data_IF_165697644645
#
_entry.id   IF_165697644645
#
_cell.length_a   1.000
_cell.length_b   1.000
_cell.length_c   1.000
_cell.angle_alpha   90.00
_cell.angle_beta   90.00
_cell.angle_gamma   90.00
#
_symmetry.space_group_name_H-M   'P 1'
#
loop_
_entity.id
_entity.type
_entity.pdbx_description
1 polymer ?
2 polymer ?
3 branched ?
4 non-polymer ?
5 non-polymer ?
6 non-polymer ?
7 non-polymer ?
8 non-polymer ?
9 non-polymer ?
10 water ?
#
# COMPACT_ATOMS: atom_id res chain seq x y z
C UNK A 1 -27.32 14.75 13.60
N UNK A 2 -27.87 14.09 12.56
CA UNK A 2 -27.77 12.84 11.78
C UNK A 2 -27.59 13.05 10.26
N UNK A 3 -26.46 12.56 9.76
CA UNK A 3 -25.80 13.10 8.58
C UNK A 3 -25.96 12.28 7.30
N UNK A 4 -26.05 10.96 7.43
CA UNK A 4 -26.15 10.12 6.25
C UNK A 4 -27.52 9.56 5.98
N UNK A 5 -27.57 8.62 5.06
CA UNK A 5 -28.75 7.84 4.75
C UNK A 5 -28.31 6.39 4.82
N UNK A 6 -28.99 5.54 5.59
CA UNK A 6 -28.55 4.16 5.71
C UNK A 6 -29.40 3.24 4.86
N UNK A 7 -28.92 2.02 4.72
CA UNK A 7 -29.54 1.01 3.88
C UNK A 7 -28.87 -0.27 4.25
N UNK A 8 -29.45 -1.40 3.83
CA UNK A 8 -28.90 -2.73 4.11
C UNK A 8 -27.36 -2.87 4.01
N UNK A 9 -26.77 -2.73 2.83
CA UNK A 9 -25.31 -2.86 2.73
C UNK A 9 -24.57 -1.59 2.38
N UNK A 10 -24.93 -0.47 2.99
CA UNK A 10 -24.30 0.78 2.61
C UNK A 10 -24.55 1.95 3.55
N UNK A 11 -23.90 3.07 3.26
CA UNK A 11 -24.04 4.30 4.02
C UNK A 11 -23.68 5.49 3.14
N UNK A 12 -24.68 6.18 2.61
CA UNK A 12 -24.43 7.38 1.83
C UNK A 12 -24.22 8.58 2.76
N UNK A 13 -23.09 9.28 2.62
CA UNK A 13 -22.86 10.46 3.46
C UNK A 13 -23.64 11.73 3.02
N UNK A 14 -24.95 11.57 2.82
CA UNK A 14 -25.81 12.69 2.47
C UNK A 14 -27.23 12.57 3.08
N UNK A 15 -27.83 13.70 3.44
CA UNK A 15 -29.14 13.65 4.10
C UNK A 15 -30.36 13.51 3.18
N UNK A 16 -31.17 12.49 3.47
CA UNK A 16 -32.37 12.22 2.67
C UNK A 16 -33.57 13.08 3.01
N UNK A 17 -33.38 14.11 3.82
CA UNK A 17 -34.49 14.96 4.16
C UNK A 17 -35.19 15.52 2.92
N UNK A 18 -34.45 15.64 1.82
CA UNK A 18 -35.04 16.11 0.57
C UNK A 18 -35.57 14.97 -0.29
N UNK A 19 -35.18 13.75 0.07
CA UNK A 19 -35.74 12.55 -0.52
C UNK A 19 -35.14 12.23 -1.87
N UNK A 20 -33.88 12.63 -2.06
CA UNK A 20 -33.20 12.45 -3.35
C UNK A 20 -32.18 11.31 -3.33
N UNK A 21 -31.78 10.93 -2.12
CA UNK A 21 -30.79 9.89 -1.92
C UNK A 21 -31.25 8.51 -2.45
N UNK A 22 -30.35 7.84 -3.17
CA UNK A 22 -30.56 6.50 -3.74
C UNK A 22 -29.40 5.53 -3.46
N UNK A 23 -29.71 4.24 -3.38
CA UNK A 23 -28.72 3.15 -3.29
C UNK A 23 -27.54 3.43 -4.19
N UNK A 24 -26.30 3.34 -3.66
CA UNK A 24 -25.11 3.47 -4.51
C UNK A 24 -24.99 2.27 -5.48
N UNK A 25 -25.71 1.19 -5.17
CA UNK A 25 -25.78 0.06 -6.08
C UNK A 25 -26.83 0.24 -7.20
N UNK A 26 -27.59 1.35 -7.19
CA UNK A 26 -28.76 1.48 -8.07
C UNK A 26 -28.87 2.74 -8.92
N UNK A 27 -28.35 3.86 -8.45
CA UNK A 27 -28.51 5.10 -9.21
C UNK A 27 -27.38 6.09 -8.92
N UNK A 28 -27.06 6.92 -9.92
CA UNK A 28 -26.01 7.94 -9.81
C UNK A 28 -26.14 8.79 -8.55
N UNK A 29 -25.01 9.11 -7.93
CA UNK A 29 -24.96 9.94 -6.73
C UNK A 29 -24.60 11.39 -7.03
N UNK A 30 -25.23 11.96 -8.06
CA UNK A 30 -24.84 13.29 -8.53
C UNK A 30 -25.22 14.45 -7.60
N UNK A 31 -25.60 14.10 -6.37
CA UNK A 31 -25.94 15.09 -5.34
C UNK A 31 -24.88 15.13 -4.23
N UNK A 32 -24.02 14.11 -4.22
CA UNK A 32 -22.87 14.04 -3.32
C UNK A 32 -21.79 14.95 -3.87
N UNK A 33 -21.78 15.07 -5.20
CA UNK A 33 -20.72 15.77 -5.92
C UNK A 33 -21.14 15.95 -7.37
N UNK A 34 -20.77 17.10 -7.94
CA UNK A 34 -21.07 17.42 -9.32
C UNK A 34 -20.66 16.28 -10.25
N UNK A 35 -21.24 16.21 -11.46
CA UNK A 35 -20.78 15.11 -12.31
C UNK A 35 -19.33 15.31 -12.70
N UNK A 36 -18.90 16.56 -12.89
CA UNK A 36 -17.52 16.81 -13.23
C UNK A 36 -16.54 16.29 -12.19
N UNK A 37 -16.93 16.24 -10.93
CA UNK A 37 -16.04 15.69 -9.93
C UNK A 37 -15.94 14.18 -10.07
N UNK A 38 -16.94 13.54 -10.65
CA UNK A 38 -16.85 12.10 -10.87
C UNK A 38 -15.90 11.80 -12.02
N UNK A 39 -15.95 12.66 -13.04
CA UNK A 39 -15.05 12.60 -14.18
C UNK A 39 -13.61 12.75 -13.73
N UNK A 40 -13.33 13.74 -12.88
CA UNK A 40 -12.02 13.97 -12.29
C UNK A 40 -11.57 12.78 -11.47
N UNK A 41 -12.47 12.17 -10.72
CA UNK A 41 -12.11 10.93 -10.05
C UNK A 41 -11.56 9.94 -11.07
N UNK A 42 -12.30 9.74 -12.17
CA UNK A 42 -11.89 8.87 -13.28
C UNK A 42 -10.59 9.30 -13.94
N UNK A 43 -10.41 10.60 -14.16
CA UNK A 43 -9.14 11.11 -14.64
C UNK A 43 -7.99 10.55 -13.81
N UNK A 44 -8.13 10.65 -12.49
CA UNK A 44 -7.10 10.17 -11.59
C UNK A 44 -6.87 8.67 -11.67
N UNK A 45 -7.94 7.89 -11.61
CA UNK A 45 -7.76 6.45 -11.73
C UNK A 45 -7.00 6.13 -13.01
N UNK A 46 -7.31 6.87 -14.07
CA UNK A 46 -6.67 6.67 -15.35
C UNK A 46 -5.16 6.89 -15.21
N UNK A 47 -4.79 8.02 -14.62
CA UNK A 47 -3.40 8.29 -14.27
C UNK A 47 -2.71 7.13 -13.55
N UNK A 48 -3.31 6.65 -12.46
CA UNK A 48 -2.69 5.56 -11.70
C UNK A 48 -2.60 4.25 -12.49
N UNK A 49 -3.46 4.07 -13.49
CA UNK A 49 -3.39 2.85 -14.30
C UNK A 49 -2.31 2.98 -15.36
N UNK A 50 -2.30 4.14 -16.00
CA UNK A 50 -1.27 4.46 -16.97
C UNK A 50 0.12 4.41 -16.36
N UNK A 51 0.33 5.01 -15.19
CA UNK A 51 1.63 4.98 -14.53
C UNK A 51 1.92 3.69 -13.76
N UNK A 52 0.94 3.21 -13.02
CA UNK A 52 1.15 2.07 -12.17
C UNK A 52 1.32 0.73 -12.85
N UNK A 53 0.76 0.56 -14.04
CA UNK A 53 0.80 -0.75 -14.69
C UNK A 53 2.09 -1.00 -15.50
N UNK A 54 2.56 0.00 -16.24
CA UNK A 54 3.85 -0.17 -16.89
C UNK A 54 4.93 -0.38 -15.85
N UNK A 55 5.04 0.55 -14.90
CA UNK A 55 6.10 0.50 -13.91
C UNK A 55 6.12 -0.81 -13.16
N UNK A 56 4.97 -1.31 -12.75
CA UNK A 56 4.94 -2.52 -11.95
C UNK A 56 5.15 -3.78 -12.76
N UNK A 57 4.62 -3.77 -13.97
CA UNK A 57 4.67 -4.94 -14.82
C UNK A 57 6.07 -5.08 -15.36
N UNK A 58 6.63 -3.95 -15.78
CA UNK A 58 7.97 -3.93 -16.31
C UNK A 58 8.92 -4.60 -15.31
N UNK A 59 8.87 -4.17 -14.06
CA UNK A 59 9.59 -4.84 -12.98
C UNK A 59 9.54 -6.37 -13.10
N UNK A 60 8.36 -6.95 -13.25
CA UNK A 60 8.25 -8.40 -13.41
C UNK A 60 8.93 -8.86 -14.67
N UNK A 61 8.66 -8.16 -15.77
CA UNK A 61 9.20 -8.51 -17.07
C UNK A 61 10.72 -8.51 -17.07
N UNK A 62 11.30 -7.38 -16.67
CA UNK A 62 12.74 -7.25 -16.56
C UNK A 62 13.37 -8.38 -15.75
N UNK A 63 12.73 -8.80 -14.66
CA UNK A 63 13.27 -9.90 -13.86
C UNK A 63 13.35 -11.20 -14.68
N UNK A 64 12.48 -11.32 -15.66
CA UNK A 64 12.52 -12.50 -16.53
C UNK A 64 13.71 -12.46 -17.51
N UNK A 65 14.10 -11.26 -17.95
CA UNK A 65 15.20 -11.09 -18.92
C UNK A 65 16.58 -11.03 -18.28
N UNK A 66 16.66 -10.90 -16.95
CA UNK A 66 17.96 -10.71 -16.30
C UNK A 66 18.23 -11.70 -15.18
N UNK A 67 19.20 -12.59 -15.42
CA UNK A 67 19.51 -13.63 -14.46
C UNK A 67 19.98 -13.06 -13.12
N UNK A 68 20.71 -11.95 -13.16
CA UNK A 68 21.28 -11.37 -11.93
C UNK A 68 20.24 -10.76 -10.98
N UNK A 69 19.00 -10.60 -11.45
CA UNK A 69 17.94 -10.07 -10.61
C UNK A 69 17.25 -11.15 -9.78
N UNK A 70 17.37 -12.40 -10.20
CA UNK A 70 16.64 -13.47 -9.54
C UNK A 70 17.30 -14.04 -8.28
N UNK A 71 17.55 -13.17 -7.30
CA UNK A 71 18.19 -13.58 -6.05
C UNK A 71 17.20 -13.40 -4.90
N UNK A 72 17.36 -14.20 -3.83
CA UNK A 72 16.49 -14.19 -2.65
C UNK A 72 16.15 -12.79 -2.10
N UNK A 73 17.15 -11.93 -2.03
CA UNK A 73 16.96 -10.59 -1.51
C UNK A 73 16.03 -9.74 -2.38
N UNK A 74 15.60 -10.30 -3.50
CA UNK A 74 14.70 -9.59 -4.42
C UNK A 74 13.31 -10.22 -4.53
N UNK A 75 13.05 -11.31 -3.83
CA UNK A 75 11.72 -11.91 -3.92
C UNK A 75 10.65 -10.95 -3.41
N UNK A 76 10.92 -10.32 -2.27
CA UNK A 76 9.97 -9.43 -1.63
C UNK A 76 9.66 -8.21 -2.50
N UNK A 77 10.65 -7.75 -3.27
CA UNK A 77 10.44 -6.64 -4.20
C UNK A 77 9.53 -7.04 -5.36
N UNK A 78 9.58 -8.30 -5.76
CA UNK A 78 8.70 -8.77 -6.80
C UNK A 78 7.29 -8.93 -6.23
N UNK A 79 7.24 -9.40 -5.00
CA UNK A 79 5.99 -9.52 -4.26
C UNK A 79 5.31 -8.17 -4.22
N UNK A 80 6.09 -7.14 -3.89
CA UNK A 80 5.62 -5.76 -3.89
C UNK A 80 5.00 -5.33 -5.22
N UNK A 81 5.55 -5.80 -6.32
CA UNK A 81 5.07 -5.39 -7.64
C UNK A 81 3.80 -6.15 -8.04
N UNK A 82 3.70 -7.40 -7.58
CA UNK A 82 2.49 -8.21 -7.79
C UNK A 82 1.34 -7.61 -7.00
N UNK A 83 1.64 -7.18 -5.77
CA UNK A 83 0.66 -6.54 -4.92
C UNK A 83 0.14 -5.26 -5.55
N UNK A 84 1.05 -4.44 -6.05
CA UNK A 84 0.62 -3.21 -6.71
C UNK A 84 -0.29 -3.52 -7.89
N UNK A 85 -0.11 -4.69 -8.50
CA UNK A 85 -0.89 -5.01 -9.68
C UNK A 85 -2.32 -5.39 -9.29
N UNK A 86 -2.47 -6.10 -8.17
CA UNK A 86 -3.78 -6.28 -7.55
C UNK A 86 -4.45 -4.93 -7.27
N UNK A 87 -3.70 -3.95 -6.74
CA UNK A 87 -4.26 -2.61 -6.56
C UNK A 87 -4.74 -2.03 -7.88
N UNK A 88 -3.90 -2.09 -8.91
CA UNK A 88 -4.25 -1.54 -10.22
C UNK A 88 -5.49 -2.21 -10.86
N UNK A 89 -5.56 -3.54 -10.85
CA UNK A 89 -6.68 -4.22 -11.52
C UNK A 89 -7.86 -4.51 -10.62
N UNK A 90 -7.56 -4.94 -9.39
CA UNK A 90 -8.59 -5.13 -8.38
C UNK A 90 -9.25 -3.82 -8.02
N UNK A 91 -8.44 -2.80 -7.76
CA UNK A 91 -8.95 -1.51 -7.34
C UNK A 91 -9.20 -0.52 -8.47
N UNK A 92 -8.14 0.02 -9.04
CA UNK A 92 -8.24 1.18 -9.93
C UNK A 92 -9.16 1.03 -11.14
N UNK A 93 -9.15 -0.13 -11.81
CA UNK A 93 -9.92 -0.25 -13.05
C UNK A 93 -11.40 -0.38 -12.79
N UNK A 94 -11.76 -1.17 -11.77
CA UNK A 94 -13.12 -1.21 -11.26
C UNK A 94 -13.64 0.18 -10.90
N UNK A 95 -12.87 0.95 -10.15
CA UNK A 95 -13.26 2.32 -9.83
C UNK A 95 -13.30 3.23 -11.05
N UNK A 96 -12.49 2.97 -12.04
CA UNK A 96 -12.58 3.78 -13.26
C UNK A 96 -13.94 3.56 -13.87
N UNK A 97 -14.34 2.30 -13.93
CA UNK A 97 -15.56 1.94 -14.62
C UNK A 97 -16.79 2.47 -13.88
N UNK A 98 -16.85 2.20 -12.58
CA UNK A 98 -17.98 2.62 -11.78
C UNK A 98 -18.08 4.13 -11.65
N UNK A 99 -16.96 4.82 -11.56
CA UNK A 99 -17.02 6.28 -11.48
C UNK A 99 -17.69 6.90 -12.71
N UNK A 100 -17.60 6.21 -13.84
CA UNK A 100 -18.13 6.73 -15.10
C UNK A 100 -19.66 6.49 -15.23
N UNK A 101 -20.20 5.78 -14.25
CA UNK A 101 -21.65 5.62 -14.08
C UNK A 101 -22.13 6.59 -13.00
N UNK A 102 -21.29 6.82 -12.00
CA UNK A 102 -21.64 7.70 -10.92
C UNK A 102 -22.14 6.92 -9.74
N UNK A 103 -22.01 5.59 -9.82
CA UNK A 103 -22.39 4.73 -8.70
C UNK A 103 -21.78 3.35 -8.88
N UNK A 104 -21.87 2.51 -7.85
CA UNK A 104 -21.20 1.21 -7.89
C UNK A 104 -22.01 0.13 -8.61
N UNK A 105 -21.97 0.16 -9.93
CA UNK A 105 -22.80 -0.67 -10.79
C UNK A 105 -22.70 -2.18 -10.62
N UNK A 106 -21.75 -2.67 -9.83
CA UNK A 106 -21.53 -4.12 -9.75
C UNK A 106 -22.27 -4.77 -8.57
N UNK A 107 -23.05 -3.99 -7.85
CA UNK A 107 -23.74 -4.51 -6.69
C UNK A 107 -22.83 -4.96 -5.57
N UNK A 108 -23.42 -5.47 -4.48
CA UNK A 108 -22.76 -5.94 -3.25
C UNK A 108 -21.68 -7.00 -3.47
N UNK A 109 -21.92 -7.93 -4.40
CA UNK A 109 -20.87 -8.88 -4.76
C UNK A 109 -19.65 -8.14 -5.32
N UNK A 110 -19.86 -7.34 -6.35
CA UNK A 110 -18.80 -6.48 -6.88
C UNK A 110 -18.12 -5.73 -5.77
N UNK A 111 -18.91 -5.28 -4.79
CA UNK A 111 -18.38 -4.52 -3.67
C UNK A 111 -17.45 -5.36 -2.82
N UNK A 112 -17.89 -6.58 -2.51
CA UNK A 112 -17.03 -7.48 -1.75
C UNK A 112 -15.76 -7.80 -2.53
N UNK A 113 -15.94 -8.16 -3.79
CA UNK A 113 -14.85 -8.50 -4.69
C UNK A 113 -13.81 -7.40 -4.80
N UNK A 114 -14.22 -6.24 -5.33
CA UNK A 114 -13.29 -5.14 -5.41
C UNK A 114 -12.66 -4.96 -4.04
N UNK A 115 -13.49 -4.64 -3.06
CA UNK A 115 -13.02 -4.49 -1.70
C UNK A 115 -11.97 -5.49 -1.24
N UNK A 116 -12.20 -6.77 -1.50
CA UNK A 116 -11.26 -7.80 -1.07
C UNK A 116 -9.90 -7.68 -1.80
N UNK A 117 -9.93 -7.69 -3.13
CA UNK A 117 -8.70 -7.64 -3.89
C UNK A 117 -7.91 -6.40 -3.72
N UNK A 118 -8.65 -5.31 -3.64
CA UNK A 118 -8.04 -4.00 -3.45
C UNK A 118 -7.36 -3.94 -2.11
N UNK A 119 -8.07 -4.41 -1.10
CA UNK A 119 -7.55 -4.47 0.26
C UNK A 119 -6.43 -5.48 0.32
N UNK A 120 -6.62 -6.59 -0.37
CA UNK A 120 -5.61 -7.62 -0.37
C UNK A 120 -4.32 -7.12 -0.98
N UNK A 121 -4.42 -6.40 -2.08
CA UNK A 121 -3.21 -5.87 -2.72
C UNK A 121 -2.37 -4.91 -1.89
N UNK A 122 -3.03 -3.96 -1.24
CA UNK A 122 -2.35 -2.92 -0.49
C UNK A 122 -1.82 -3.37 0.85
N UNK A 123 -2.20 -4.58 1.27
CA UNK A 123 -1.68 -5.13 2.51
C UNK A 123 -0.46 -5.98 2.25
N UNK A 124 -0.46 -6.73 1.17
CA UNK A 124 0.74 -7.43 0.75
C UNK A 124 1.84 -6.42 0.55
N UNK A 125 1.52 -5.31 -0.11
CA UNK A 125 2.50 -4.23 -0.28
C UNK A 125 3.03 -3.78 1.07
N UNK A 126 2.16 -3.24 1.92
CA UNK A 126 2.53 -2.84 3.27
C UNK A 126 3.45 -3.82 3.95
N UNK A 127 3.06 -5.08 3.99
CA UNK A 127 3.86 -6.10 4.68
C UNK A 127 5.15 -6.47 3.96
N UNK A 128 5.13 -6.42 2.64
CA UNK A 128 6.35 -6.50 1.86
C UNK A 128 7.33 -5.47 2.41
N UNK A 129 6.90 -4.22 2.49
CA UNK A 129 7.77 -3.17 3.00
C UNK A 129 8.32 -3.46 4.39
N UNK A 130 7.52 -4.15 5.22
CA UNK A 130 7.98 -4.51 6.57
C UNK A 130 9.00 -5.63 6.49
N UNK A 131 8.57 -6.78 5.93
CA UNK A 131 9.47 -7.91 5.68
C UNK A 131 10.84 -7.47 5.13
N UNK A 132 10.83 -6.67 4.09
CA UNK A 132 12.04 -6.08 3.54
C UNK A 132 12.96 -5.49 4.61
N UNK A 133 12.49 -4.51 5.37
CA UNK A 133 13.30 -3.92 6.44
C UNK A 133 13.87 -4.98 7.38
N UNK A 134 13.05 -5.96 7.73
CA UNK A 134 13.53 -7.08 8.55
C UNK A 134 14.71 -7.80 7.88
N UNK A 135 14.52 -8.24 6.64
CA UNK A 135 15.60 -8.89 5.90
C UNK A 135 16.84 -7.99 5.83
N UNK A 136 16.66 -6.74 5.46
CA UNK A 136 17.78 -5.81 5.34
C UNK A 136 18.52 -5.59 6.66
N UNK A 137 17.82 -5.80 7.76
CA UNK A 137 18.41 -5.59 9.07
C UNK A 137 19.18 -6.83 9.49
N UNK A 138 18.57 -8.00 9.27
CA UNK A 138 19.22 -9.29 9.46
C UNK A 138 20.56 -9.41 8.70
N UNK A 139 20.51 -9.19 7.39
CA UNK A 139 21.66 -9.35 6.50
C UNK A 139 22.81 -8.38 6.81
N UNK A 140 22.48 -7.12 7.07
CA UNK A 140 23.49 -6.10 7.28
C UNK A 140 23.89 -5.96 8.76
N UNK A 141 22.93 -5.70 9.64
CA UNK A 141 23.22 -5.57 11.06
C UNK A 141 23.71 -6.88 11.70
N UNK A 142 23.64 -7.98 10.95
CA UNK A 142 24.09 -9.28 11.42
C UNK A 142 23.71 -9.51 12.88
N UNK A 143 22.41 -9.53 13.18
CA UNK A 143 21.94 -9.61 14.58
C UNK A 143 22.09 -11.03 15.12
N UNK A 144 21.87 -12.01 14.27
CA UNK A 144 22.09 -13.40 14.61
C UNK A 144 23.48 -13.74 14.11
N UNK A 145 24.25 -14.45 14.93
CA UNK A 145 25.60 -14.85 14.52
C UNK A 145 25.58 -16.10 13.64
N UNK A 146 26.54 -16.17 12.71
CA UNK A 146 26.70 -17.33 11.84
C UNK A 146 25.44 -17.66 11.03
N UNK A 147 24.66 -16.65 10.69
CA UNK A 147 23.45 -16.84 9.88
C UNK A 147 23.57 -16.19 8.51
N UNK A 148 23.21 -16.94 7.47
CA UNK A 148 23.24 -16.43 6.10
C UNK A 148 21.90 -16.58 5.38
N UNK A 149 21.32 -15.43 5.03
CA UNK A 149 20.02 -15.36 4.39
C UNK A 149 19.97 -16.04 3.02
N UNK A 150 19.15 -17.09 2.91
CA UNK A 150 19.02 -17.87 1.69
C UNK A 150 17.62 -17.94 1.11
N UNK A 151 17.45 -18.76 0.08
CA UNK A 151 16.22 -18.80 -0.69
C UNK A 151 15.01 -19.26 0.13
N UNK A 152 15.24 -20.05 1.16
CA UNK A 152 14.11 -20.56 1.93
C UNK A 152 13.58 -19.55 2.94
N UNK A 153 14.40 -18.56 3.29
CA UNK A 153 13.94 -17.49 4.17
C UNK A 153 13.19 -16.49 3.33
N UNK A 154 13.67 -16.29 2.10
CA UNK A 154 13.01 -15.40 1.16
C UNK A 154 11.55 -15.82 0.98
N UNK A 155 11.34 -17.11 0.72
CA UNK A 155 10.00 -17.65 0.54
C UNK A 155 9.10 -17.47 1.77
N UNK A 156 9.57 -17.85 2.95
CA UNK A 156 8.77 -17.63 4.14
C UNK A 156 8.40 -16.15 4.21
N UNK A 157 9.40 -15.29 4.14
CA UNK A 157 9.17 -13.85 4.09
C UNK A 157 8.00 -13.45 3.19
N UNK A 158 7.98 -13.93 1.95
CA UNK A 158 6.90 -13.66 1.03
C UNK A 158 5.58 -14.19 1.54
N UNK A 159 5.58 -15.44 1.99
CA UNK A 159 4.35 -16.08 2.45
C UNK A 159 3.78 -15.44 3.72
N UNK A 160 4.67 -15.01 4.61
CA UNK A 160 4.23 -14.31 5.81
C UNK A 160 3.46 -13.06 5.42
N UNK A 161 3.80 -12.54 4.25
CA UNK A 161 3.22 -11.30 3.74
C UNK A 161 1.78 -11.56 3.29
N UNK A 162 1.57 -12.69 2.60
CA UNK A 162 0.24 -13.10 2.16
C UNK A 162 -0.67 -13.44 3.32
N UNK A 163 -0.13 -14.14 4.31
CA UNK A 163 -0.89 -14.49 5.49
C UNK A 163 -1.38 -13.26 6.26
N UNK A 164 -0.48 -12.31 6.56
CA UNK A 164 -0.89 -11.05 7.20
C UNK A 164 -1.97 -10.26 6.45
N UNK A 165 -1.94 -10.32 5.12
CA UNK A 165 -2.95 -9.63 4.32
C UNK A 165 -4.31 -10.31 4.48
N UNK A 166 -4.42 -11.59 4.15
CA UNK A 166 -5.63 -12.37 4.46
C UNK A 166 -6.14 -12.08 5.88
N UNK A 167 -5.24 -11.81 6.82
CA UNK A 167 -5.64 -11.54 8.19
C UNK A 167 -6.43 -10.23 8.34
N UNK A 168 -6.64 -9.51 7.24
CA UNK A 168 -7.55 -8.35 7.28
C UNK A 168 -8.41 -8.18 6.05
N UNK A 169 -7.99 -8.76 4.93
CA UNK A 169 -8.86 -8.80 3.75
C UNK A 169 -10.02 -9.80 3.93
N UNK A 170 -9.75 -10.89 4.64
CA UNK A 170 -10.72 -11.98 4.82
C UNK A 170 -11.87 -11.71 5.82
N UNK A 171 -11.55 -11.16 7.01
CA UNK A 171 -12.59 -10.89 8.00
C UNK A 171 -13.86 -10.16 7.48
N UNK A 172 -13.71 -9.05 6.74
CA UNK A 172 -14.94 -8.34 6.43
C UNK A 172 -15.85 -9.13 5.50
N UNK A 173 -15.32 -10.12 4.80
CA UNK A 173 -16.13 -10.95 3.91
C UNK A 173 -17.00 -11.89 4.71
N UNK A 174 -16.63 -12.10 5.98
CA UNK A 174 -17.27 -13.12 6.81
C UNK A 174 -17.73 -12.64 8.19
N UNK A 175 -17.92 -11.34 8.36
CA UNK A 175 -18.60 -10.90 9.56
C UNK A 175 -17.92 -9.89 10.45
N UNK A 176 -16.58 -9.92 10.48
CA UNK A 176 -15.86 -8.92 11.25
C UNK A 176 -15.52 -7.73 10.34
N UNK A 177 -16.22 -6.64 10.60
CA UNK A 177 -16.38 -5.51 9.67
C UNK A 177 -17.04 -5.91 8.34
N UNK A 178 -16.98 -5.00 7.36
CA UNK A 178 -17.69 -5.21 6.11
C UNK A 178 -17.13 -4.33 5.00
N UNK A 179 -17.38 -4.70 3.75
CA UNK A 179 -17.05 -3.81 2.63
C UNK A 179 -18.29 -3.04 2.20
N UNK A 180 -18.14 -1.75 1.93
CA UNK A 180 -19.24 -0.93 1.44
C UNK A 180 -18.66 0.20 0.61
N UNK A 181 -19.44 0.73 -0.34
CA UNK A 181 -18.91 1.87 -1.08
C UNK A 181 -18.48 2.96 -0.12
N UNK A 182 -17.35 3.62 -0.35
CA UNK A 182 -16.94 4.72 0.52
C UNK A 182 -16.96 6.00 -0.28
N UNK A 183 -16.84 7.14 0.41
CA UNK A 183 -16.67 8.42 -0.25
C UNK A 183 -17.76 8.78 -1.24
N UNK A 184 -17.44 8.73 -2.53
CA UNK A 184 -18.43 9.05 -3.54
C UNK A 184 -19.11 7.79 -4.03
N UNK A 185 -18.91 6.71 -3.29
CA UNK A 185 -19.68 5.49 -3.47
C UNK A 185 -19.27 4.71 -4.69
N UNK A 186 -18.15 5.06 -5.30
CA UNK A 186 -17.72 4.39 -6.52
C UNK A 186 -16.71 3.30 -6.26
N UNK A 187 -16.06 3.37 -5.11
CA UNK A 187 -15.15 2.31 -4.71
C UNK A 187 -15.49 1.76 -3.32
N UNK A 188 -15.41 0.44 -3.19
CA UNK A 188 -15.70 -0.25 -1.95
C UNK A 188 -14.46 -0.49 -1.08
N UNK A 189 -14.45 0.13 0.10
CA UNK A 189 -13.41 -0.10 1.08
C UNK A 189 -13.88 -0.83 2.29
N UNK A 190 -13.14 -0.73 3.44
CA UNK A 190 -13.52 -1.39 4.69
C UNK A 190 -14.31 -0.38 5.40
N UNK A 191 -15.34 -0.78 6.20
CA UNK A 191 -16.03 0.23 6.98
C UNK A 191 -15.37 0.43 8.30
N UNK A 192 -14.89 1.67 8.46
CA UNK A 192 -14.18 2.04 9.66
C UNK A 192 -14.71 3.32 10.13
N UNK A 193 -15.86 3.79 9.60
CA UNK A 193 -16.23 5.16 9.92
C UNK A 193 -17.67 5.07 10.43
N UNK A 194 -18.27 3.90 10.22
CA UNK A 194 -19.61 3.61 10.72
C UNK A 194 -19.53 2.64 11.89
N UNK A 195 -20.27 2.95 12.97
CA UNK A 195 -20.34 2.09 14.16
C UNK A 195 -21.41 1.05 13.95
N UNK A 196 -21.08 -0.05 13.29
CA UNK A 196 -22.10 -1.00 12.85
C UNK A 196 -22.06 -2.31 13.65
N UNK A 197 -22.54 -2.23 14.88
CA UNK A 197 -22.48 -3.31 15.88
C UNK A 197 -22.76 -4.74 15.39
N UNK A 198 -23.53 -4.89 14.33
CA UNK A 198 -23.87 -6.24 13.86
C UNK A 198 -22.64 -6.96 13.30
N UNK A 199 -21.57 -6.22 13.03
CA UNK A 199 -20.31 -6.75 12.48
C UNK A 199 -19.09 -6.39 13.32
N UNK A 200 -19.28 -5.50 14.29
CA UNK A 200 -18.24 -5.15 15.25
C UNK A 200 -17.16 -4.26 14.67
N UNK A 201 -17.56 -3.33 13.81
CA UNK A 201 -16.64 -2.37 13.22
C UNK A 201 -15.62 -1.77 14.20
N UNK A 202 -16.05 -1.46 15.42
CA UNK A 202 -15.20 -0.79 16.38
C UNK A 202 -13.94 -1.59 16.71
N UNK A 203 -14.12 -2.85 17.08
CA UNK A 203 -13.00 -3.68 17.48
C UNK A 203 -12.03 -3.93 16.32
N UNK A 204 -12.58 -4.16 15.13
CA UNK A 204 -11.74 -4.33 13.94
C UNK A 204 -10.90 -3.15 13.69
N UNK A 205 -11.50 -1.95 13.78
CA UNK A 205 -10.78 -0.69 13.55
C UNK A 205 -9.60 -0.61 14.43
N UNK A 206 -9.77 -1.00 15.72
CA UNK A 206 -8.62 -1.07 16.60
C UNK A 206 -7.56 -2.07 16.17
N UNK A 207 -7.97 -3.32 16.02
CA UNK A 207 -7.07 -4.37 15.59
C UNK A 207 -6.28 -3.99 14.37
N UNK A 208 -6.94 -3.37 13.34
CA UNK A 208 -6.23 -2.86 12.18
C UNK A 208 -5.30 -1.80 12.55
N UNK A 209 -5.74 -0.84 13.40
CA UNK A 209 -4.82 0.16 13.89
C UNK A 209 -3.66 -0.39 14.61
N UNK A 210 -3.88 -1.33 15.56
CA UNK A 210 -2.73 -1.79 16.34
C UNK A 210 -1.83 -2.71 15.53
N UNK A 211 -2.40 -3.78 14.99
CA UNK A 211 -1.63 -4.77 14.24
C UNK A 211 -1.15 -4.29 12.87
N UNK A 212 -2.03 -3.68 12.08
CA UNK A 212 -1.66 -3.35 10.71
C UNK A 212 -1.22 -1.95 10.49
N UNK A 213 -1.04 -1.21 11.61
CA UNK A 213 -0.47 0.11 11.51
C UNK A 213 0.63 0.28 12.47
N UNK A 214 0.39 0.25 13.82
CA UNK A 214 1.48 0.52 14.79
C UNK A 214 2.64 -0.50 14.71
N UNK A 215 2.32 -1.79 14.81
CA UNK A 215 3.33 -2.82 14.64
C UNK A 215 4.23 -2.50 13.44
N UNK A 216 3.67 -2.48 12.21
CA UNK A 216 4.51 -2.19 11.04
C UNK A 216 5.39 -0.96 11.26
N UNK A 217 4.82 0.11 11.78
CA UNK A 217 5.56 1.34 11.99
C UNK A 217 6.75 1.12 12.90
N UNK A 218 6.51 0.47 14.04
CA UNK A 218 7.56 0.23 15.02
C UNK A 218 8.70 -0.60 14.40
N UNK A 219 8.33 -1.76 13.85
CA UNK A 219 9.32 -2.63 13.20
C UNK A 219 10.18 -1.89 12.18
N UNK A 220 9.54 -1.27 11.18
CA UNK A 220 10.27 -0.42 10.24
C UNK A 220 11.19 0.57 10.93
N UNK A 221 10.68 1.36 11.87
CA UNK A 221 11.57 2.30 12.55
C UNK A 221 12.72 1.62 13.29
N UNK A 222 12.43 0.50 13.95
CA UNK A 222 13.49 -0.20 14.63
C UNK A 222 14.57 -0.69 13.66
N UNK A 223 14.19 -1.52 12.70
CA UNK A 223 15.15 -2.09 11.77
C UNK A 223 15.99 -1.06 11.04
N UNK A 224 15.36 -0.01 10.53
CA UNK A 224 16.11 1.01 9.82
C UNK A 224 16.86 1.93 10.77
N UNK A 225 16.40 2.03 12.02
CA UNK A 225 17.20 2.69 13.04
C UNK A 225 18.51 1.93 13.26
N UNK A 226 18.39 0.64 13.56
CA UNK A 226 19.53 -0.23 13.77
C UNK A 226 20.51 -0.17 12.61
N UNK A 227 19.96 -0.06 11.41
CA UNK A 227 20.75 -0.11 10.20
C UNK A 227 21.46 1.21 9.91
N UNK A 228 20.79 2.33 10.10
CA UNK A 228 21.47 3.60 9.90
C UNK A 228 22.47 3.76 11.02
N UNK A 229 22.28 2.98 12.08
CA UNK A 229 23.24 2.97 13.17
C UNK A 229 24.47 2.12 12.83
N UNK A 230 24.26 0.85 12.51
CA UNK A 230 25.34 -0.03 12.12
C UNK A 230 26.22 0.56 11.03
N UNK A 231 25.63 1.30 10.11
CA UNK A 231 26.38 1.84 8.97
C UNK A 231 27.10 3.15 9.31
N UNK A 232 26.52 3.94 10.19
CA UNK A 232 27.17 5.18 10.62
C UNK A 232 28.41 4.89 11.50
N UNK A 233 28.40 3.71 12.11
CA UNK A 233 29.46 3.26 13.00
C UNK A 233 30.61 2.63 12.22
N UNK A 234 30.27 1.68 11.35
CA UNK A 234 31.24 1.09 10.42
C UNK A 234 31.99 2.15 9.61
N UNK A 235 31.35 3.27 9.36
CA UNK A 235 31.96 4.37 8.62
C UNK A 235 32.88 5.25 9.48
N UNK A 236 32.53 5.42 10.76
CA UNK A 236 33.37 6.15 11.71
C UNK A 236 34.67 5.40 11.95
N UNK A 237 34.56 4.07 11.92
CA UNK A 237 35.66 3.19 12.29
C UNK A 237 36.53 2.88 11.06
N UNK A 238 36.22 3.53 9.93
CA UNK A 238 37.12 3.52 8.78
C UNK A 238 36.97 4.67 7.80
N UNK A 239 37.28 5.87 8.30
CA UNK A 239 37.18 7.10 7.52
C UNK A 239 38.21 7.20 6.41
N UNK A 240 39.11 6.24 6.34
CA UNK A 240 40.14 6.25 5.30
C UNK A 240 39.57 5.75 3.96
N UNK A 241 38.33 5.26 4.00
CA UNK A 241 37.62 4.84 2.80
C UNK A 241 36.62 5.90 2.35
N UNK A 242 36.86 6.51 1.21
CA UNK A 242 35.92 7.48 0.66
C UNK A 242 34.60 6.78 0.23
N UNK A 243 34.74 5.58 -0.33
CA UNK A 243 33.61 4.74 -0.71
C UNK A 243 32.71 4.37 0.46
N UNK A 244 33.31 3.98 1.57
CA UNK A 244 32.54 3.63 2.77
C UNK A 244 31.84 4.86 3.34
N UNK A 245 32.32 6.04 2.97
CA UNK A 245 31.75 7.28 3.47
C UNK A 245 30.51 7.63 2.66
N UNK A 246 30.60 7.48 1.34
CA UNK A 246 29.45 7.66 0.46
C UNK A 246 28.35 6.66 0.81
N UNK A 247 28.70 5.37 0.83
CA UNK A 247 27.75 4.33 1.18
C UNK A 247 26.90 4.67 2.41
N UNK A 248 27.52 5.20 3.45
CA UNK A 248 26.79 5.51 4.67
C UNK A 248 25.89 6.72 4.49
N UNK A 249 26.29 7.64 3.63
CA UNK A 249 25.48 8.81 3.34
C UNK A 249 24.29 8.49 2.39
N UNK A 250 24.51 7.62 1.40
CA UNK A 250 23.41 7.21 0.54
C UNK A 250 22.40 6.36 1.29
N UNK A 251 22.87 5.47 2.14
CA UNK A 251 21.97 4.64 2.91
C UNK A 251 21.12 5.45 3.88
N UNK A 252 21.68 6.53 4.42
CA UNK A 252 20.89 7.37 5.30
C UNK A 252 19.82 8.11 4.49
N UNK A 253 20.23 8.83 3.46
CA UNK A 253 19.29 9.49 2.55
C UNK A 253 18.13 8.59 2.16
N UNK A 254 18.42 7.39 1.64
CA UNK A 254 17.37 6.42 1.34
C UNK A 254 16.47 6.05 2.51
N UNK A 255 17.02 5.64 3.65
CA UNK A 255 16.17 5.30 4.79
C UNK A 255 15.20 6.43 5.15
N UNK A 256 15.67 7.66 5.13
CA UNK A 256 14.80 8.80 5.37
C UNK A 256 13.65 8.84 4.38
N UNK A 257 13.99 8.77 3.10
CA UNK A 257 13.01 8.70 2.02
C UNK A 257 12.02 7.54 2.20
N UNK A 258 12.52 6.38 2.63
CA UNK A 258 11.68 5.20 2.75
C UNK A 258 10.72 5.31 3.91
N UNK A 259 11.16 5.92 4.98
CA UNK A 259 10.34 6.09 6.16
C UNK A 259 9.30 7.18 5.90
N UNK A 260 9.73 8.36 5.44
CA UNK A 260 8.82 9.44 5.14
C UNK A 260 7.71 9.04 4.17
N UNK A 261 8.04 8.22 3.18
CA UNK A 261 7.06 7.75 2.22
C UNK A 261 6.09 6.74 2.83
N UNK A 262 6.52 6.01 3.85
CA UNK A 262 5.62 5.07 4.52
C UNK A 262 4.57 5.82 5.33
N UNK A 263 4.99 6.93 5.94
CA UNK A 263 4.09 7.75 6.72
C UNK A 263 3.09 8.43 5.78
N UNK A 264 3.58 9.03 4.71
CA UNK A 264 2.70 9.69 3.76
C UNK A 264 1.57 8.77 3.24
N UNK A 265 1.77 7.48 3.39
CA UNK A 265 0.88 6.51 2.80
C UNK A 265 -0.14 6.02 3.76
N UNK A 266 0.26 5.84 5.05
CA UNK A 266 -0.63 5.23 6.06
C UNK A 266 -1.00 6.20 7.10
N UNK A 267 -0.13 7.20 7.41
CA UNK A 267 -0.50 8.22 8.38
C UNK A 267 -1.88 8.86 8.21
N UNK A 268 -2.21 9.32 6.99
CA UNK A 268 -3.56 9.89 6.81
C UNK A 268 -4.66 8.98 7.23
N UNK A 269 -4.67 7.74 6.70
CA UNK A 269 -5.62 6.70 7.08
C UNK A 269 -5.65 6.51 8.53
N UNK A 270 -4.48 6.40 9.21
CA UNK A 270 -4.48 6.36 10.67
C UNK A 270 -5.03 7.62 11.35
N UNK A 271 -4.57 8.79 10.90
CA UNK A 271 -5.01 10.07 11.45
C UNK A 271 -6.53 10.26 11.41
N UNK A 272 -7.13 9.91 10.28
CA UNK A 272 -8.57 9.98 10.11
C UNK A 272 -9.24 8.95 10.96
N UNK A 273 -8.84 7.63 10.84
CA UNK A 273 -9.47 6.53 11.58
C UNK A 273 -9.56 6.81 13.01
N UNK A 274 -8.44 7.33 13.55
CA UNK A 274 -8.40 7.69 14.93
C UNK A 274 -9.34 8.83 15.33
N UNK A 275 -9.29 9.92 14.57
CA UNK A 275 -10.07 11.12 14.83
C UNK A 275 -11.57 10.90 14.65
N UNK A 276 -11.94 9.99 13.76
CA UNK A 276 -13.34 9.59 13.61
C UNK A 276 -13.76 8.82 14.84
N UNK A 277 -12.93 7.88 15.24
CA UNK A 277 -13.16 7.03 16.41
C UNK A 277 -13.39 7.87 17.66
N UNK A 278 -12.72 9.02 17.72
CA UNK A 278 -12.71 9.83 18.93
C UNK A 278 -13.55 11.12 18.82
N UNK A 279 -14.28 11.25 17.71
CA UNK A 279 -15.28 12.31 17.53
C UNK A 279 -16.53 11.69 16.92
N UNK A 280 -17.05 10.65 17.58
CA UNK A 280 -18.09 9.81 17.00
C UNK A 280 -19.42 10.54 16.72
N UNK A 281 -19.58 11.73 17.28
CA UNK A 281 -20.79 12.49 17.06
C UNK A 281 -20.63 13.62 16.05
N UNK A 282 -20.02 13.30 14.91
CA UNK A 282 -19.69 14.31 13.93
C UNK A 282 -19.88 13.82 12.50
N UNK A 283 -20.08 14.78 11.59
CA UNK A 283 -20.41 14.48 10.20
C UNK A 283 -19.20 14.59 9.28
N UNK A 284 -18.88 13.50 8.58
CA UNK A 284 -17.74 13.51 7.67
C UNK A 284 -18.15 13.35 6.22
N UNK A 285 -17.73 14.30 5.39
CA UNK A 285 -18.06 14.34 3.99
C UNK A 285 -17.38 13.28 3.14
N UNK A 286 -17.96 12.99 1.97
CA UNK A 286 -17.37 11.97 1.12
C UNK A 286 -15.98 12.40 0.72
N UNK A 287 -15.79 13.66 0.37
CA UNK A 287 -14.44 14.15 0.07
C UNK A 287 -13.45 14.14 1.25
N UNK A 288 -13.97 14.22 2.46
CA UNK A 288 -13.15 13.97 3.64
C UNK A 288 -12.66 12.50 3.69
N UNK A 289 -13.46 11.57 3.19
CA UNK A 289 -13.09 10.16 3.17
C UNK A 289 -12.24 9.85 1.97
N UNK A 290 -12.36 10.72 0.98
CA UNK A 290 -11.64 10.57 -0.27
C UNK A 290 -10.11 10.86 -0.12
N UNK A 291 -9.74 11.71 0.85
CA UNK A 291 -8.36 12.14 1.01
C UNK A 291 -7.40 11.01 1.41
N UNK A 292 -7.66 10.30 2.51
CA UNK A 292 -6.68 9.28 2.90
C UNK A 292 -6.54 8.21 1.82
N UNK A 293 -7.56 8.03 0.98
CA UNK A 293 -7.52 7.02 -0.09
C UNK A 293 -6.72 7.50 -1.28
N UNK A 294 -6.69 8.82 -1.49
CA UNK A 294 -5.83 9.41 -2.49
C UNK A 294 -4.36 9.10 -2.18
N UNK A 295 -3.94 9.35 -0.95
CA UNK A 295 -2.56 9.08 -0.53
C UNK A 295 -2.18 7.62 -0.57
N UNK A 296 -3.04 6.74 -0.05
CA UNK A 296 -2.67 5.32 0.05
C UNK A 296 -2.63 4.63 -1.29
N UNK A 297 -3.38 5.14 -2.27
CA UNK A 297 -3.51 4.44 -3.54
C UNK A 297 -2.39 4.85 -4.47
N UNK A 298 -1.93 6.08 -4.34
CA UNK A 298 -0.83 6.57 -5.19
C UNK A 298 0.48 5.86 -4.89
N UNK A 299 0.50 5.07 -3.82
CA UNK A 299 1.67 4.30 -3.49
C UNK A 299 1.89 3.16 -4.49
N UNK A 300 0.91 2.90 -5.35
CA UNK A 300 1.10 1.88 -6.36
C UNK A 300 1.97 2.43 -7.47
N UNK A 301 2.23 3.72 -7.41
CA UNK A 301 3.18 4.35 -8.31
C UNK A 301 4.48 4.73 -7.59
N UNK A 302 4.41 5.49 -6.51
CA UNK A 302 5.64 5.96 -5.84
C UNK A 302 6.42 4.87 -5.09
N UNK A 303 5.78 3.77 -4.75
CA UNK A 303 6.52 2.67 -4.16
C UNK A 303 7.53 1.97 -5.09
N UNK A 304 7.09 1.56 -6.30
CA UNK A 304 8.04 1.04 -7.31
C UNK A 304 9.11 2.06 -7.67
N UNK A 305 8.78 3.34 -7.73
CA UNK A 305 9.78 4.35 -8.00
C UNK A 305 10.90 4.31 -6.96
N UNK A 306 10.54 4.21 -5.68
CA UNK A 306 11.49 4.21 -4.58
C UNK A 306 12.25 2.88 -4.40
N UNK A 307 11.52 1.77 -4.33
CA UNK A 307 12.12 0.46 -4.08
C UNK A 307 12.60 -0.28 -5.33
N UNK A 308 12.29 0.24 -6.51
CA UNK A 308 12.71 -0.42 -7.75
C UNK A 308 13.49 0.51 -8.68
N UNK A 309 12.90 1.61 -9.11
CA UNK A 309 13.60 2.53 -10.01
C UNK A 309 14.82 3.15 -9.35
N UNK A 310 14.92 3.06 -8.02
CA UNK A 310 16.07 3.65 -7.32
C UNK A 310 16.99 2.57 -6.79
N UNK A 311 16.80 1.34 -7.25
CA UNK A 311 17.63 0.22 -6.86
C UNK A 311 18.57 0.04 -8.02
N UNK A 312 19.86 0.23 -7.78
CA UNK A 312 20.83 0.23 -8.87
C UNK A 312 20.69 -0.97 -9.81
N UNK A 313 20.70 -2.18 -9.26
CA UNK A 313 20.53 -3.40 -10.06
C UNK A 313 19.36 -3.28 -11.02
N UNK A 314 18.15 -3.10 -10.46
CA UNK A 314 16.92 -3.02 -11.25
C UNK A 314 16.94 -1.92 -12.30
N UNK A 315 17.36 -0.72 -11.91
CA UNK A 315 17.34 0.41 -12.83
C UNK A 315 18.07 0.14 -14.15
N UNK A 316 19.27 -0.43 -14.06
CA UNK A 316 20.11 -0.74 -15.23
C UNK A 316 19.47 -1.73 -16.18
N UNK A 317 19.03 -2.85 -15.65
CA UNK A 317 18.29 -3.82 -16.46
C UNK A 317 17.09 -3.20 -17.17
N UNK A 318 16.43 -2.25 -16.52
CA UNK A 318 15.28 -1.59 -17.13
C UNK A 318 15.70 -0.77 -18.32
N UNK A 319 16.71 0.06 -18.12
CA UNK A 319 17.22 0.92 -19.18
C UNK A 319 17.67 0.08 -20.36
N UNK A 320 18.36 -1.02 -20.08
CA UNK A 320 18.73 -1.99 -21.11
C UNK A 320 17.50 -2.45 -21.89
N UNK A 321 16.53 -3.01 -21.18
CA UNK A 321 15.33 -3.57 -21.81
C UNK A 321 14.56 -2.53 -22.62
N UNK A 322 14.40 -1.34 -22.05
CA UNK A 322 13.70 -0.26 -22.73
C UNK A 322 14.43 0.28 -23.96
N UNK A 323 15.76 0.29 -23.93
CA UNK A 323 16.53 0.77 -25.07
C UNK A 323 16.90 -0.38 -26.00
N UNK A 324 15.97 -1.34 -26.13
CA UNK A 324 15.96 -2.27 -27.23
C UNK A 324 17.08 -3.33 -27.17
N UNK A 325 17.64 -3.53 -25.98
CA UNK A 325 18.69 -4.51 -25.76
C UNK A 325 20.06 -3.89 -25.54
N UNK A 326 20.18 -2.62 -25.90
CA UNK A 326 21.47 -1.93 -25.88
C UNK A 326 21.57 -0.92 -24.74
N UNK A 327 22.79 -0.50 -24.43
CA UNK A 327 23.04 0.59 -23.48
C UNK A 327 22.65 0.28 -22.04
N UNK B 1 30.72 -3.87 5.18
CA UNK B 1 29.28 -3.75 4.97
C UNK B 1 28.93 -3.62 3.49
N UNK B 2 29.87 -3.09 2.71
CA UNK B 2 29.58 -2.66 1.35
C UNK B 2 28.99 -3.77 0.49
N UNK B 3 29.32 -5.01 0.83
CA UNK B 3 28.93 -6.14 -0.01
C UNK B 3 27.50 -6.58 0.36
N UNK B 4 27.17 -6.47 1.64
CA UNK B 4 25.79 -6.69 2.09
C UNK B 4 24.86 -5.56 1.66
N UNK B 5 25.36 -4.33 1.71
CA UNK B 5 24.62 -3.20 1.17
C UNK B 5 24.25 -3.37 -0.31
N UNK B 6 25.22 -3.76 -1.15
CA UNK B 6 24.97 -3.94 -2.58
C UNK B 6 23.90 -4.97 -2.83
N UNK B 7 23.98 -6.07 -2.08
CA UNK B 7 23.05 -7.19 -2.22
C UNK B 7 21.64 -6.75 -1.91
N UNK B 8 21.52 -5.78 -1.02
CA UNK B 8 20.23 -5.26 -0.60
C UNK B 8 19.68 -4.19 -1.55
N UNK B 9 20.50 -3.74 -2.48
CA UNK B 9 20.08 -2.74 -3.45
C UNK B 9 20.10 -1.38 -2.82
N UNK B 10 20.63 -1.34 -1.60
CA UNK B 10 20.77 -0.12 -0.78
C UNK B 10 21.95 0.78 -1.17
N UNK B 11 23.02 0.17 -1.70
CA UNK B 11 24.16 0.94 -2.18
C UNK B 11 24.90 0.20 -3.30
X LIG C 1 -34.45 8.56 0.43
X LIG C 1 -34.54 7.03 0.35
X LIG C 1 -35.52 6.60 -0.72
X LIG C 1 -36.85 7.36 -0.71
X LIG C 1 -36.63 8.87 -0.63
X LIG C 1 -37.96 9.55 -0.32
X LIG C 1 -32.61 5.41 0.65
X LIG C 1 -31.12 5.37 0.50
X LIG C 1 -33.24 6.43 0.04
X LIG C 1 -35.76 5.23 -0.56
X LIG C 1 -37.54 7.09 -1.91
X LIG C 1 -35.66 9.28 0.31
X LIG C 1 -38.42 9.21 0.98
X LIG C 1 -33.12 4.49 1.30
X LIG C 2 -38.89 6.58 -1.77
X LIG C 2 -39.65 6.98 -3.03
X LIG C 2 -41.03 6.35 -3.09
X LIG C 2 -40.98 4.87 -2.77
X LIG C 2 -40.24 4.65 -1.47
X LIG C 2 -40.26 3.16 -1.11
X LIG C 2 -38.93 9.13 -3.92
X LIG C 2 -38.91 10.61 -3.75
X LIG C 2 -39.78 8.43 -3.16
X LIG C 2 -41.66 6.59 -4.33
X LIG C 2 -42.29 4.41 -2.57
X LIG C 2 -38.95 5.17 -1.60
X LIG C 2 -39.37 2.77 -0.08
X LIG C 2 -38.17 8.60 -4.73
X LIG C 3 -42.92 3.84 -3.73
X LIG C 3 -43.98 2.91 -3.20
X LIG C 3 -44.62 2.08 -4.32
X LIG C 3 -44.62 2.73 -5.73
X LIG C 3 -44.01 4.15 -5.84
X LIG C 3 -44.91 5.11 -6.66
X LIG C 3 -45.00 3.72 -2.57
X LIG C 3 -45.93 1.70 -3.85
X LIG C 3 -43.92 1.84 -6.64
X LIG C 3 -43.62 4.76 -4.58
X LIG C 3 -45.18 6.35 -5.97
X LIG C 4 -45.75 0.47 -3.10
X LIG C 4 -47.04 -0.35 -2.96
X LIG C 4 -48.04 0.42 -2.10
X LIG C 4 -47.44 0.77 -0.73
X LIG C 4 -46.01 1.34 -0.86
X LIG C 4 -45.27 1.30 0.48
X LIG C 4 -46.73 -1.59 -2.38
X LIG C 4 -49.19 -0.37 -1.92
X LIG C 4 -48.29 1.71 -0.08
X LIG C 4 -45.22 0.62 -1.79
X LIG C 4 -44.34 2.36 0.59
X LIG C 5 -45.24 7.51 -6.85
X LIG C 5 -43.95 7.72 -7.70
X LIG C 5 -42.92 8.71 -7.12
X LIG C 5 -43.59 9.86 -6.34
X LIG C 5 -44.57 9.20 -5.38
X LIG C 5 -45.02 10.08 -4.22
X LIG C 5 -44.28 8.06 -9.04
X LIG C 5 -42.06 9.20 -8.15
X LIG C 5 -42.69 10.67 -5.61
X LIG C 5 -45.63 8.70 -6.16
X LIG C 5 -45.10 9.26 -3.07
X LIG D 1 -24.19 3.42 -20.19
X LIG D 1 -24.68 4.83 -19.82
X LIG D 1 -24.83 8.24 -15.80
X LIG D 1 -24.44 3.00 -21.65
X LIG D 1 -24.90 5.74 -16.41
X LIG D 1 -24.75 6.85 -15.33
X LIG D 1 -22.21 3.76 -18.93
X LIG D 1 -20.89 3.02 -18.75
X LIG D 1 -19.68 3.65 -19.44
X LIG D 1 -18.50 2.70 -19.17
X LIG D 1 -17.25 3.29 -19.79
X LIG D 1 -16.03 2.37 -19.61
X LIG D 1 -14.87 3.12 -20.23
X LIG D 1 -13.55 2.33 -20.22
X LIG D 1 -12.48 3.24 -20.86
X LIG D 1 -11.14 2.52 -21.05
X LIG D 1 -10.14 3.52 -21.66
X LIG D 1 -10.51 4.15 -23.04
X LIG D 1 -9.35 5.16 -23.20
X LIG D 1 -9.31 6.12 -24.40
X LIG D 1 -8.05 6.99 -24.13
X LIG D 1 -7.83 8.11 -25.17
X LIG D 1 -22.64 1.81 -22.71
X LIG D 1 -21.58 0.69 -22.45
X LIG D 1 -20.70 0.10 -23.58
X LIG D 1 -19.82 1.12 -24.34
X LIG D 1 -18.88 0.37 -25.31
X LIG D 1 -17.97 1.36 -26.08
X LIG D 1 -16.88 0.62 -26.91
X LIG D 1 -15.94 1.58 -27.68
X LIG D 1 -16.55 2.38 -28.86
X LIG D 1 -17.78 3.23 -28.55
X LIG D 1 -18.16 3.97 -29.85
X LIG D 1 -19.46 4.74 -29.62
X LIG D 1 -19.83 5.52 -30.89
X LIG D 1 -21.19 6.18 -30.63
X LIG D 1 -21.19 7.10 -29.40
X LIG D 1 -22.59 7.72 -29.21
X LIG D 1 -22.62 4.59 -18.11
X LIG D 1 -22.58 2.59 -23.67
X LIG D 1 -22.77 3.45 -20.14
X LIG D 1 -23.67 1.78 -21.78
X LIG D 1 -25.80 7.45 -19.12
X LIG D 1 -28.13 6.35 -18.73
X LIG D 1 -26.09 4.92 -19.64
X LIG D 1 -26.19 5.73 -17.10
X LIG D 1 -26.49 6.21 -18.68
X LIG E 1 21.44 12.33 9.60
X LIG E 1 20.84 11.08 9.98
X LIG E 1 21.67 13.23 10.83
X LIG E 1 20.41 13.54 11.50
X LIG E 1 22.40 14.49 10.38
X LIG E 1 22.63 15.37 11.52
X LIG E 1 23.72 14.08 9.69
X LIG E 1 24.47 15.24 9.26
X LIG E 1 23.38 13.20 8.47
X LIG E 1 22.67 12.02 8.91
X LIG E 1 24.65 12.81 7.70
X LIG E 1 24.29 12.03 6.55
X LIG E 1 19.49 11.05 10.47
X LIG E 1 19.11 9.57 10.37
X LIG E 1 17.69 9.31 10.80
X LIG E 1 17.49 7.83 10.64
X LIG E 1 16.08 7.50 11.06
X LIG E 1 15.91 5.98 10.93
X LIG E 1 14.51 5.62 11.39
X LIG E 1 14.38 4.11 11.28
X LIG F 1 14.69 1.18 -28.65
X LIG F 1 15.86 1.64 -28.56
X LIG F 1 13.51 2.25 -28.58
X LIG F 1 14.05 3.46 -27.80
X LIG F 1 13.23 4.78 -27.61
X LIG F 1 11.87 4.72 -26.91
X LIG F 1 11.37 6.17 -26.71
X LIG F 1 9.99 6.17 -26.00
X LIG F 1 9.48 7.59 -25.61
X LIG F 1 8.09 7.45 -24.91
X LIG F 1 7.57 8.79 -24.35
X LIG F 1 6.18 8.66 -23.69
X LIG F 1 5.19 8.25 -24.80
X LIG F 1 3.77 8.05 -24.28
X LIG F 1 3.18 9.29 -23.63
X LIG F 1 1.76 8.88 -23.15
X LIG F 1 1.08 10.07 -22.44
X LIG G 1 16.21 3.90 -23.89
X LIG G 1 16.27 4.46 -25.01
X LIG G 1 14.97 4.20 -22.98
X LIG G 1 13.81 4.56 -23.91
X LIG G 1 12.39 4.81 -23.32
X LIG G 1 12.25 5.95 -22.31
X LIG G 1 10.74 6.06 -21.93
X LIG G 1 10.50 7.19 -20.91
X LIG G 1 8.99 7.37 -20.57
X LIG G 1 8.91 8.52 -19.52
X LIG G 1 7.54 9.00 -18.98
X LIG G 1 8.01 10.07 -17.98
X LIG G 1 6.90 10.73 -17.17
X LIG G 1 7.54 11.71 -16.15
X LIG G 1 6.42 12.32 -15.29
X LIG G 1 6.88 13.30 -14.22
X LIG G 1 5.64 13.81 -13.44
X LIG H 1 -7.69 2.00 10.06
X LIG H 1 -6.81 2.47 11.23
X LIG H 1 -5.50 3.06 10.76
X LIG H 1 -4.73 1.98 10.02
X LIG H 1 -5.53 1.54 8.87
X LIG H 1 -6.89 1.61 8.87
X LIG H 1 -7.81 1.34 7.77
X LIG H 1 -7.48 1.36 6.46
X LIG H 1 -8.41 1.02 5.43
X LIG H 1 -7.99 0.91 4.15
X LIG H 1 -8.84 0.39 3.13
X LIG H 1 -8.50 0.36 1.84
X LIG H 1 -9.37 -0.27 0.88
X LIG H 1 -9.33 0.02 -0.45
X LIG H 1 -10.25 -0.56 -1.39
X LIG H 1 -10.29 -0.19 -2.56
X LIG H 1 -8.67 3.06 9.55
X LIG H 1 -8.54 0.82 10.55
X LIG H 1 -4.67 1.01 7.78
X LIG H 1 -9.83 0.74 5.80
X LIG H 1 -10.33 -1.25 1.44
X LIG I 1 16.65 -5.06 -32.44
X LIG I 1 18.15 -5.14 -32.23
X LIG I 1 16.18 -5.26 -33.87
X LIG I 1 15.83 -5.81 -31.42
X LIG I 1 16.31 -3.50 -32.14
X LIG I 1 15.41 -2.77 -32.97
X LIG I 1 16.14 -1.61 -33.66
X LIG I 1 15.24 -1.02 -34.74
X LIG I 1 16.57 -0.62 -32.70
X LIG I 1 15.49 -1.59 -36.02
X LIG I 1 15.92 0.70 -32.75
X LIG I 1 16.66 1.68 -32.78
X LIG I 1 14.40 0.85 -32.75
X LIG I 1 13.96 2.27 -32.37
X LIG I 1 12.90 2.82 -33.32
X LIG I 1 11.48 2.66 -32.79
X LIG I 1 11.33 3.26 -31.39
X LIG I 1 11.24 4.79 -31.39
X LIG I 1 9.92 5.31 -31.95
X LIG I 1 9.68 6.75 -31.56
X LIG I 1 9.09 6.85 -30.16
X LIG I 1 7.77 7.63 -30.09
X LIG I 1 6.76 6.88 -29.22
X LIG I 1 5.50 7.70 -28.93
X LIG I 1 4.18 6.99 -29.29
X LIG I 1 3.03 7.47 -28.40
X LIG I 1 1.72 7.66 -29.16
X LIG I 1 15.18 -0.76 -37.17
X LIG I 1 15.95 -0.81 -38.12
X LIG I 1 13.95 0.13 -37.09
X LIG I 1 13.04 0.09 -38.33
X LIG I 1 13.36 1.21 -39.32
X LIG I 1 14.76 1.05 -39.93
X LIG I 1 15.16 2.15 -40.91
X LIG I 1 15.05 3.55 -40.32
X LIG I 1 14.00 4.38 -41.06
X LIG I 1 13.82 5.76 -40.41
X LIG J 1 -8.49 3.46 16.76
X LIG J 1 -8.70 2.73 15.75
X LIG J 1 -8.39 4.69 16.52
X LIG J 1 -8.36 2.93 18.17
#
# INVERSE_FOLDING_TARGET
XMCGTEGPNFYVPFSNKTGVVRSPFEAPQYYLAEPWQFSMLAAYMFLLIMLGFPINFLTLYVTVQHKKLRTPLNYILLNLAVADLFMVFGGFTTTLYTSLHGYFVFGPTGCNLQGFFATLGGEIALWSLVVLAIERYVVVCKPMSNFRFGENHAIMGVAFTWVMALACAAPPLVGWSRYIPEGMQCSCGIDYYTPHEETNNESFVIYMFVVHFIIPLIVIFFCYGQLVFTVKEAAAQQQESATTQKAEKEVTRMVIIMVIAFLICWLPYAGVAFYIFTHQGSCFGPIFMTIPAFFAKTSAVYNPVIYIMMNKQFRNCMVTTLCCGKNPLGDDEASTTVSKTETSQVAPA
ILENLKDCGLF
NAG C1 C2 C3 C4 C5 C6 C7 C8 N2 O3 O4 O5 O6 O7
NAG C1 C2 C3 C4 C5 C6 C7 C8 N2 O3 O4 O5 O6 O7
BMA C1 C2 C3 C4 C5 C6 O2 O3 O4 O5 O6
MAN C1 C2 C3 C4 C5 C6 O2 O3 O4 O5 O6
MAN C1 C2 C3 C4 C5 C6 O2 O3 O4 O5 O6
PEF C2 C1 N C3 C4 C5 C10 C11 C12 C13 C14 C15 C16 C17 C18 C19 C20 C21 C22 C23 C24 C25 C30 C31 C32 C33 C34 C35 C36 C37 C38 C39 C40 C41 C42 C43 C44 C45 O4 O5 O2 O3 O1P O2P O3P O4P P
BOG C1 O1 C2 O2 C3 O3 C4 O4 C5 O5 C6 O6 C1' C2' C3' C4' C5' C6' C7' C8'
PLM C1 O2 C2 C3 C4 C5 C6 C7 C8 C9 CA CB CC CD CE CF CG
PLM C1 O2 C2 C3 C4 C5 C6 C7 C8 C9 CA CB CC CD CE CF CG
RET C1 C2 C3 C4 C5 C6 C7 C8 C9 C10 C11 C12 C13 C14 C15 O1 C16 C17 C18 C19 C20
LPP P1 O2 O3 O4 O5 C6 C7 C8 O9 O27 C11 O10 C12 C13 C14 C15 C16 C17 C18 C19 C20 C21 C22 C23 C24 C25 C26 C29 O28 C30 C31 C32 C33 C34 C35 C36 C37
ACT C O OXT CH3
#
